data_IF_811953128212
#
_entry.id   IF_811953128212
#
_cell.length_a   1.000
_cell.length_b   1.000
_cell.length_c   1.000
_cell.angle_alpha   90.00
_cell.angle_beta   90.00
_cell.angle_gamma   90.00
#
_symmetry.space_group_name_H-M   'P 1'
#
loop_
_entity.id
_entity.type
_entity.pdbx_description
1 polymer ?
#
# COMPACT_ATOMS: atom_id res chain seq x y z
N UNK A 1 -24.37 -17.46 -22.15
CA UNK A 1 -23.41 -17.67 -21.21
C UNK A 1 -23.19 -16.59 -20.15
N UNK A 2 -23.73 -16.85 -18.99
CA UNK A 2 -23.63 -16.19 -17.74
C UNK A 2 -22.31 -15.76 -17.10
N UNK A 3 -22.08 -14.40 -17.49
CA UNK A 3 -20.67 -13.50 -16.92
C UNK A 3 -20.75 -13.38 -15.45
N UNK A 4 -20.23 -14.48 -15.13
CA UNK A 4 -20.67 -14.39 -13.47
C UNK A 4 -19.16 -13.51 -13.15
N UNK A 5 -19.24 -12.08 -12.88
CA UNK A 5 -18.10 -11.54 -12.17
C UNK A 5 -18.12 -11.94 -10.57
N UNK A 6 -17.52 -13.08 -9.77
CA UNK A 6 -16.78 -13.11 -8.99
C UNK A 6 -16.11 -11.93 -8.43
N UNK A 7 -16.60 -10.83 -7.87
CA UNK A 7 -16.13 -10.35 -6.99
C UNK A 7 -15.39 -10.68 -6.44
N UNK A 8 -14.04 -11.20 -6.44
CA UNK A 8 -12.92 -11.23 -5.12
C UNK A 8 -12.91 -10.58 -4.61
N UNK A 9 -13.48 -10.85 -2.92
CA UNK A 9 -13.69 -9.70 -1.98
C UNK A 9 -11.75 -9.93 -1.31
N UNK A 10 -11.76 -8.81 -1.40
CA UNK A 10 -10.33 -8.67 -0.85
C UNK A 10 -10.47 -8.37 0.32
N UNK A 11 -10.68 -9.37 1.07
CA UNK A 11 -11.81 -9.04 2.29
C UNK A 11 -10.03 -9.58 3.19
N UNK A 12 -9.23 -10.03 2.89
CA UNK A 12 -7.82 -10.47 3.49
C UNK A 12 -6.33 -9.67 3.35
N UNK A 13 -6.33 -8.14 2.94
CA UNK A 13 -5.37 -7.54 3.13
C UNK A 13 -5.33 -7.23 4.48
N UNK A 14 -4.34 -7.75 5.45
CA UNK A 14 -4.01 -6.94 7.10
C UNK A 14 -3.64 -5.91 7.09
N UNK A 15 -3.46 -5.15 5.60
CA UNK A 15 -3.32 -3.74 5.79
C UNK A 15 -4.64 -3.10 6.01
N UNK A 16 -5.87 -3.62 5.93
CA UNK A 16 -7.47 -3.68 5.97
C UNK A 16 -7.42 -3.05 7.43
N UNK A 17 -7.08 -3.65 8.42
CA UNK A 17 -7.17 -4.34 9.47
C UNK A 17 -6.47 -3.47 10.75
N UNK A 18 -5.22 -2.80 9.68
CA UNK A 18 -4.44 -1.50 11.09
C UNK A 18 -5.42 -0.59 11.08
N UNK A 19 -5.01 -0.07 12.41
CA UNK A 19 -5.64 1.44 12.65
C UNK A 19 -4.57 2.41 11.87
N UNK A 20 -5.10 4.04 12.18
CA UNK A 20 -4.42 4.66 11.54
C UNK A 20 -3.08 4.72 11.48
N UNK A 21 -2.63 4.88 13.25
CA UNK A 21 -1.07 4.77 13.26
C UNK A 21 -0.62 4.18 12.48
N UNK A 22 -0.87 2.58 13.22
CA UNK A 22 -0.09 1.35 12.52
C UNK A 22 -0.07 1.85 11.24
N UNK A 23 -1.11 2.20 10.36
CA UNK A 23 -0.96 2.62 8.48
C UNK A 23 -0.21 3.31 8.27
N UNK A 24 0.43 4.40 9.21
CA UNK A 24 1.39 5.23 9.43
C UNK A 24 2.52 4.71 9.47
N UNK A 25 2.78 4.16 10.74
CA UNK A 25 4.23 3.69 10.48
C UNK A 25 4.85 2.63 9.90
N UNK A 26 4.09 1.93 9.28
CA UNK A 26 4.14 1.15 7.94
C UNK A 26 4.78 2.03 7.05
N UNK A 27 3.64 2.67 6.46
CA UNK A 27 4.41 3.74 5.20
C UNK A 27 5.86 4.29 5.45
N UNK A 28 5.53 4.98 6.88
CA UNK A 28 7.26 5.66 7.23
C UNK A 28 8.27 4.38 6.92
N UNK A 29 8.14 3.21 7.04
CA UNK A 29 9.23 1.99 7.25
C UNK A 29 9.16 1.88 5.60
N UNK A 30 8.28 1.89 5.09
CA UNK A 30 8.21 1.17 3.64
C UNK A 30 9.14 2.72 2.80
N UNK A 31 8.74 3.92 3.10
CA UNK A 31 9.91 4.72 3.23
C UNK A 31 10.82 5.28 3.06
N UNK A 32 11.51 4.18 4.41
CA UNK A 32 12.74 4.10 4.99
C UNK A 32 13.91 3.44 3.81
N UNK A 33 13.02 2.04 3.74
CA UNK A 33 13.45 0.99 2.90
C UNK A 33 13.66 1.64 1.50
N UNK A 34 13.15 2.13 0.89
CA UNK A 34 12.82 3.02 -0.34
C UNK A 34 14.45 3.89 -0.39
N UNK A 35 14.22 4.79 0.65
CA UNK A 35 15.49 5.76 0.91
C UNK A 35 16.62 4.89 0.66
N UNK A 36 16.74 4.03 1.79
CA UNK A 36 17.91 2.37 1.81
C UNK A 36 18.81 2.19 1.14
N UNK A 37 17.77 2.30 0.06
CA UNK A 37 17.67 1.12 -1.39
C UNK A 37 18.34 1.72 -2.62
N UNK A 38 17.39 2.89 -2.52
CA UNK A 38 18.52 4.38 -3.66
C UNK A 38 20.17 4.95 -2.90
N UNK A 39 20.27 4.83 -1.23
CA UNK A 39 21.42 5.17 -1.11
C UNK A 39 22.56 4.10 -1.16
N UNK A 40 22.53 2.87 -1.43
CA UNK A 40 22.71 1.40 -1.64
C UNK A 40 22.82 1.29 -3.37
N UNK A 41 22.41 1.99 -4.02
CA UNK A 41 22.76 2.66 -4.94
C UNK A 41 21.64 1.77 -6.12
N UNK A 42 20.30 0.95 -5.29
CA UNK A 42 19.39 0.18 -6.34
C UNK A 42 18.99 1.74 -7.63
N UNK A 43 18.78 0.94 -8.42
CA UNK A 43 17.33 2.00 -9.29
C UNK A 43 16.35 1.72 -9.03
N UNK A 44 15.68 3.36 -9.21
CA UNK A 44 14.15 3.14 -8.95
C UNK A 44 13.35 2.57 -9.38
N UNK A 45 14.04 2.31 -10.87
CA UNK A 45 13.31 0.82 -11.82
C UNK A 45 13.50 -0.22 -11.68
N UNK A 46 14.45 -1.17 -10.73
CA UNK A 46 14.41 -2.00 -10.30
C UNK A 46 12.94 -2.83 -9.55
N UNK A 47 12.99 -4.02 -9.40
CA UNK A 47 11.96 -5.35 -8.88
C UNK A 47 12.09 -4.68 -7.98
N UNK A 48 12.69 -4.43 -7.34
CA UNK A 48 12.68 -3.94 -5.47
C UNK A 48 12.11 -2.82 -5.51
N UNK A 49 12.54 -1.70 -5.64
CA UNK A 49 11.93 -0.20 -5.43
C UNK A 49 10.32 -0.56 -6.08
N UNK A 50 9.86 -0.78 -7.78
CA UNK A 50 9.16 -1.24 -7.72
C UNK A 50 7.95 -2.18 -6.90
N UNK A 51 8.31 -2.91 -6.24
CA UNK A 51 7.33 -3.63 -4.75
C UNK A 51 6.87 -2.85 -4.07
N UNK A 52 8.42 -1.86 -3.65
CA UNK A 52 7.89 -1.14 -2.60
C UNK A 52 7.18 0.13 -2.63
N UNK A 53 7.27 0.49 -4.04
CA UNK A 53 6.13 1.64 -4.57
C UNK A 53 4.91 0.72 -4.64
N UNK A 54 4.67 0.30 -5.17
CA UNK A 54 2.99 -0.92 -5.30
C UNK A 54 2.89 -0.64 -3.68
N UNK A 55 3.44 -1.75 -3.20
CA UNK A 55 3.00 -1.59 -1.76
C UNK A 55 2.83 -0.06 -0.85
N UNK A 56 3.20 0.82 -1.10
CA UNK A 56 3.05 2.20 -0.43
C UNK A 56 1.88 2.87 -1.45
N UNK A 57 1.87 2.49 -2.55
CA UNK A 57 0.30 2.85 -3.42
C UNK A 57 -1.13 2.14 -2.75
N UNK A 58 -0.54 1.13 -2.29
CA UNK A 58 -2.12 0.55 -1.85
C UNK A 58 -2.44 0.95 -0.31
N UNK A 59 -1.33 1.32 0.22
CA UNK A 59 -1.08 1.69 1.87
C UNK A 59 -1.86 3.43 1.75
N UNK A 60 -1.75 4.18 0.17
CA UNK A 60 -2.04 5.39 0.42
C UNK A 60 -3.51 5.35 -0.43
N UNK A 61 -4.19 4.51 -0.82
CA UNK A 61 -5.07 4.21 -1.12
C UNK A 61 -6.24 4.25 -0.03
N UNK A 62 -6.05 2.99 0.86
CA UNK A 62 -6.46 2.84 2.24
C UNK A 62 -6.36 4.52 2.83
N UNK A 63 -5.65 5.14 3.03
CA UNK A 63 -5.36 6.18 4.27
C UNK A 63 -6.75 7.06 3.40
N UNK A 64 -6.77 7.26 2.07
CA UNK A 64 -7.58 8.37 1.35
C UNK A 64 -9.06 7.62 1.31
N UNK A 65 -9.27 6.38 1.16
CA UNK A 65 -10.27 5.45 1.47
C UNK A 65 -11.22 6.07 3.18
N UNK A 66 -10.48 5.90 4.10
CA UNK A 66 -10.78 6.20 5.24
C UNK A 66 -11.00 7.35 5.11
N UNK A 67 -9.93 8.65 5.08
CA UNK A 67 -10.24 10.11 4.92
C UNK A 67 -11.63 10.41 4.46
N UNK A 68 -12.11 9.92 3.08
CA UNK A 68 -13.48 10.24 2.30
C UNK A 68 -14.41 9.77 2.91
N UNK A 69 -14.31 8.43 4.11
CA UNK A 69 -15.21 8.19 4.71
C UNK A 69 -15.62 9.16 6.23
N UNK A 70 -14.68 9.99 6.63
CA UNK A 70 -14.87 10.40 8.01
C UNK A 70 -15.31 12.16 7.24
N UNK A 71 -15.66 12.30 5.96
CA UNK A 71 -15.90 14.04 5.45
C UNK A 71 -17.48 13.83 5.16
N UNK A 72 -18.18 13.14 5.92
CA UNK A 72 -19.74 12.89 6.13
C UNK A 72 -20.42 13.99 6.69
#
# INVERSE_FOLDING_TARGET
>A
MKLSASGGEVTDLPVLHMDDEELQKEMMALLRQMEEAVQQGERLTGEHMVRLSQQLDAYVLIAQTRKMRCIS
#
